data_IF_799688013437
#
_entry.id   IF_799688013437
#
_cell.length_a   1.000
_cell.length_b   1.000
_cell.length_c   1.000
_cell.angle_alpha   90.00
_cell.angle_beta   90.00
_cell.angle_gamma   90.00
#
_symmetry.space_group_name_H-M   'P 1'
#
loop_
_entity.id
_entity.type
_entity.pdbx_description
1 polymer ?
#
# COMPACT_ATOMS: atom_id res chain seq x y z
N UNK A 1 6.16 20.63 -10.27
CA UNK A 1 4.18 20.55 -10.24
C UNK A 1 3.76 20.70 -9.09
N UNK A 2 3.59 19.78 -8.43
CA UNK A 2 3.10 19.78 -6.95
C UNK A 2 4.61 20.39 -5.75
N UNK A 3 5.28 20.17 -6.08
CA UNK A 3 6.65 20.86 -4.97
C UNK A 3 6.28 22.38 -5.29
N UNK A 4 6.27 22.88 -6.51
CA UNK A 4 6.24 24.13 -6.62
C UNK A 4 4.86 25.01 -6.13
N UNK A 5 3.76 24.42 -6.24
CA UNK A 5 2.77 24.54 -5.69
C UNK A 5 3.16 24.78 -4.58
N UNK A 6 4.09 23.66 -3.56
CA UNK A 6 4.22 23.40 -2.60
C UNK A 6 4.77 25.44 -1.66
N UNK A 7 5.87 25.71 -2.73
CA UNK A 7 6.21 26.77 -2.91
C UNK A 7 5.30 28.26 -2.57
N UNK A 8 4.47 28.13 -3.33
CA UNK A 8 3.15 29.21 -3.71
C UNK A 8 2.18 29.29 -2.57
N UNK A 9 2.01 27.86 -1.70
CA UNK A 9 0.84 27.86 -0.75
C UNK A 9 2.14 28.33 0.72
N UNK A 10 3.21 28.76 0.26
CA UNK A 10 3.89 29.38 1.46
C UNK A 10 3.37 31.32 2.15
N UNK A 11 2.92 30.39 3.40
CA UNK A 11 2.40 31.67 4.14
C UNK A 11 1.30 31.16 4.35
N UNK A 12 0.28 30.03 4.07
CA UNK A 12 -1.21 29.54 4.79
C UNK A 12 -0.43 27.64 5.36
N UNK A 13 -0.85 28.04 6.47
CA UNK A 13 -0.40 26.91 7.08
C UNK A 13 -1.49 25.65 6.62
N UNK A 14 -2.61 25.75 6.20
CA UNK A 14 -3.82 24.64 6.19
C UNK A 14 -3.53 24.34 4.44
N UNK A 15 -3.30 25.52 3.40
CA UNK A 15 -2.72 24.99 2.59
C UNK A 15 -1.65 24.39 1.74
N UNK A 16 -0.23 24.54 2.96
CA UNK A 16 0.83 24.21 3.39
C UNK A 16 0.52 22.59 3.51
N UNK A 17 -0.58 22.26 4.75
CA UNK A 17 -0.16 21.05 5.20
C UNK A 17 -0.83 20.16 3.71
N UNK A 18 -1.87 20.24 3.43
CA UNK A 18 -2.55 19.70 2.27
C UNK A 18 -1.57 19.51 1.09
N UNK A 19 -0.52 20.51 1.24
CA UNK A 19 0.41 20.11 -0.32
C UNK A 19 1.53 19.17 0.37
N UNK A 20 1.68 19.29 1.51
CA UNK A 20 2.78 18.46 2.40
C UNK A 20 2.45 17.33 2.06
N UNK A 21 1.07 16.88 2.50
CA UNK A 21 0.55 15.18 2.65
C UNK A 21 0.80 14.58 1.40
N UNK A 22 -0.09 15.54 -0.03
CA UNK A 22 0.01 14.73 -0.97
C UNK A 22 1.63 14.42 -1.50
N UNK A 23 2.45 15.79 -1.52
CA UNK A 23 3.58 15.43 -1.88
C UNK A 23 4.19 14.47 -1.12
N UNK A 24 4.71 14.09 0.22
CA UNK A 24 4.57 13.00 0.58
C UNK A 24 4.33 11.73 0.15
N UNK A 25 3.18 11.87 -0.40
CA UNK A 25 2.34 10.52 -0.66
C UNK A 25 2.96 10.20 -2.10
N UNK A 26 3.16 11.16 -2.56
CA UNK A 26 3.89 10.69 -4.08
C UNK A 26 5.40 10.55 -4.42
N UNK A 27 6.13 10.87 -3.11
CA UNK A 27 7.26 10.40 -2.90
C UNK A 27 7.43 9.23 -2.24
N UNK A 28 6.87 8.74 -1.54
CA UNK A 28 6.66 7.24 -0.84
C UNK A 28 6.42 6.40 -2.05
N UNK A 29 5.12 6.95 -2.24
CA UNK A 29 4.90 6.00 -3.53
C UNK A 29 6.84 5.76 -4.47
N UNK A 30 7.30 6.81 -4.83
CA UNK A 30 8.47 6.56 -5.70
C UNK A 30 9.42 5.73 -5.25
N UNK A 31 9.34 6.02 -4.10
CA UNK A 31 10.45 4.99 -2.68
C UNK A 31 10.31 3.60 -2.81
N UNK A 32 8.78 3.34 -2.72
CA UNK A 32 8.04 2.19 -2.37
C UNK A 32 8.46 1.49 -4.04
N UNK A 33 7.80 2.06 -5.03
CA UNK A 33 7.95 1.05 -6.03
C UNK A 33 9.35 1.06 -6.35
N UNK A 34 10.11 1.95 -6.25
CA UNK A 34 11.66 1.87 -6.13
C UNK A 34 12.61 0.68 -6.03
N UNK A 35 11.81 0.49 -4.87
CA UNK A 35 12.30 -1.09 -3.70
C UNK A 35 11.89 -2.18 -4.11
N UNK A 36 10.61 -1.96 -4.57
CA UNK A 36 10.13 -3.17 -4.84
C UNK A 36 10.90 -3.73 -5.96
N UNK A 37 11.21 -2.72 -7.21
CA UNK A 37 11.66 -3.25 -8.48
C UNK A 37 13.07 -3.45 -8.23
N UNK A 38 13.91 -2.97 -7.40
CA UNK A 38 15.25 -3.17 -7.70
C UNK A 38 15.76 -4.05 -6.22
N UNK A 39 15.02 -4.24 -5.56
CA UNK A 39 15.51 -5.00 -4.28
C UNK A 39 15.32 -6.46 -4.55
N UNK A 40 16.31 -7.08 -5.02
CA UNK A 40 16.42 -7.92 -5.20
C UNK A 40 16.01 -9.32 -4.05
N UNK A 41 17.01 -8.88 -3.23
CA UNK A 41 16.18 -9.55 -1.65
C UNK A 41 14.39 -9.48 -1.62
N UNK A 42 14.20 -8.57 -2.04
CA UNK A 42 12.48 -8.90 -1.69
C UNK A 42 11.65 -10.14 -2.67
N UNK A 43 12.44 -9.84 -4.01
CA UNK A 43 12.02 -10.47 -5.00
C UNK A 43 12.37 -12.11 -4.98
N UNK A 44 13.30 -12.49 -3.99
CA UNK A 44 13.74 -13.83 -3.36
C UNK A 44 13.06 -14.27 -2.64
N UNK A 45 12.76 -13.01 -1.61
CA UNK A 45 11.48 -13.84 -0.58
C UNK A 45 10.05 -13.96 -0.82
N UNK A 46 9.74 -13.08 -2.44
CA UNK A 46 8.34 -13.10 -2.48
C UNK A 46 8.41 -14.55 -3.10
N UNK A 47 9.49 -15.05 -4.17
CA UNK A 47 9.78 -16.60 -4.70
C UNK A 47 9.64 -17.61 -3.50
N UNK A 48 10.33 -17.44 -2.41
CA UNK A 48 10.53 -18.56 -1.31
C UNK A 48 9.56 -18.71 -0.73
N UNK A 49 8.56 -17.53 -0.98
CA UNK A 49 7.42 -17.49 0.57
C UNK A 49 6.11 -18.18 -0.59
N UNK A 50 6.20 -17.78 -1.74
CA UNK A 50 5.43 -18.67 -2.76
C UNK A 50 5.59 -20.11 -2.82
N UNK A 51 7.25 -20.48 -3.08
CA UNK A 51 7.26 -22.18 -2.99
C UNK A 51 7.03 -22.69 -1.43
N UNK A 52 7.09 -22.34 -0.33
CA UNK A 52 7.08 -22.37 1.25
C UNK A 52 5.42 -22.63 1.42
N UNK A 53 4.79 -21.49 0.15
CA UNK A 53 2.76 -22.02 0.60
C UNK A 53 2.83 -23.12 -0.29
N UNK A 54 3.42 -23.70 -1.45
CA UNK A 54 3.05 -25.03 -2.25
C UNK A 54 3.80 -26.11 -1.74
N UNK A 55 4.86 -26.01 -1.37
CA UNK A 55 5.73 -27.01 -0.80
C UNK A 55 5.22 -27.70 1.02
N UNK A 56 4.33 -26.34 1.90
CA UNK A 56 3.98 -26.30 3.09
C UNK A 56 3.51 -27.88 3.24
N UNK A 57 3.52 -28.46 4.48
CA UNK A 57 3.30 -29.65 5.66
C UNK A 57 3.41 -29.16 6.88
N UNK A 58 1.79 -29.02 6.99
CA UNK A 58 1.65 -29.07 8.33
C UNK A 58 1.83 -30.17 9.40
N UNK A 59 2.34 -30.22 10.07
CA UNK A 59 2.47 -31.09 11.38
C UNK A 59 0.92 -31.45 12.35
N UNK A 60 0.30 -30.59 12.47
CA UNK A 60 -0.84 -30.34 13.36
C UNK A 60 -1.56 -29.70 12.51
N UNK A 61 -3.33 -30.19 12.93
CA UNK A 61 -4.31 -29.01 12.80
C UNK A 61 -4.18 -27.55 13.48
N UNK A 62 -3.96 -27.58 14.57
CA UNK A 62 -3.64 -26.10 15.17
C UNK A 62 -2.58 -25.62 14.63
N UNK A 63 -1.06 -26.04 13.58
CA UNK A 63 -0.64 -25.02 12.97
C UNK A 63 -0.90 -24.78 11.91
N UNK A 64 -1.88 -25.36 11.14
CA UNK A 64 -3.07 -24.99 9.64
C UNK A 64 -3.70 -24.07 10.40
N UNK A 65 -3.86 -24.13 11.72
CA UNK A 65 -5.13 -23.06 12.23
C UNK A 65 -4.38 -21.68 12.33
N UNK A 66 -3.39 -21.65 13.06
CA UNK A 66 -2.58 -20.33 13.17
C UNK A 66 -1.90 -20.24 11.90
N UNK A 67 -1.64 -20.93 11.33
CA UNK A 67 -1.48 -19.75 9.59
C UNK A 67 -2.62 -19.12 9.36
N UNK A 68 -3.72 -20.13 9.24
CA UNK A 68 -5.05 -19.28 7.96
C UNK A 68 -5.59 -18.24 9.45
N UNK A 69 -5.10 -18.17 10.36
CA UNK A 69 -5.83 -17.13 10.64
C UNK A 69 -4.84 -15.94 10.50
N UNK A 70 -3.75 -15.99 10.74
CA UNK A 70 -2.82 -14.72 9.97
C UNK A 70 -2.76 -14.95 8.74
N UNK A 71 -2.72 -15.80 7.71
CA UNK A 71 -3.25 -15.46 6.19
C UNK A 71 -4.20 -14.54 6.21
N UNK A 72 -5.95 -14.78 6.96
CA UNK A 72 -6.99 -14.51 6.34
C UNK A 72 -6.82 -13.12 6.99
N UNK A 73 -6.81 -12.42 8.31
CA UNK A 73 -6.39 -11.45 8.28
C UNK A 73 -5.78 -10.72 7.37
N UNK A 74 -4.59 -11.17 7.29
CA UNK A 74 -3.58 -10.18 5.98
C UNK A 74 -4.90 -10.16 4.97
N UNK A 75 -5.31 -10.89 3.89
CA UNK A 75 -6.19 -10.89 2.55
C UNK A 75 -7.43 -10.19 3.57
N UNK A 76 -8.23 -10.16 4.73
CA UNK A 76 -8.97 -8.96 4.81
C UNK A 76 -8.26 -7.32 4.86
N UNK A 77 -7.38 -7.35 5.49
CA UNK A 77 -6.47 -5.77 5.64
C UNK A 77 -6.14 -5.71 4.17
N UNK A 78 -5.93 -6.47 3.08
CA UNK A 78 -5.20 -6.26 1.77
C UNK A 78 -6.65 -5.70 0.85
N UNK A 79 -7.49 -6.78 0.97
CA UNK A 79 -9.00 -6.30 0.34
C UNK A 79 -9.56 -5.18 0.61
N UNK A 80 -9.68 -5.07 2.02
CA UNK A 80 -10.37 -3.53 2.30
C UNK A 80 -9.58 -2.33 2.16
N UNK A 81 -8.41 -2.23 2.43
CA UNK A 81 -7.28 -1.13 2.15
C UNK A 81 -7.24 -1.32 0.49
N UNK A 82 -7.50 -1.94 -0.45
CA UNK A 82 -7.55 -1.83 -2.08
C UNK A 82 -8.51 -0.85 -2.54
N UNK A 83 -9.55 -1.38 -1.99
CA UNK A 83 -11.29 -1.04 -2.45
C UNK A 83 -11.54 0.29 -1.45
N UNK A 84 -11.06 0.26 -0.01
CA UNK A 84 -11.04 1.91 0.56
C UNK A 84 -10.19 3.44 -0.11
N UNK A 85 -8.79 2.66 -0.43
CA UNK A 85 -8.45 3.85 -1.73
C UNK A 85 -8.91 3.84 -2.84
N UNK A 86 -9.18 2.92 -3.58
CA UNK A 86 -10.27 3.08 -4.99
C UNK A 86 -11.48 3.92 -4.88
N UNK A 87 -11.79 3.99 -3.39
CA UNK A 87 -13.57 4.33 -3.28
C UNK A 87 -12.90 5.81 -2.74
N UNK A 88 -12.08 6.10 -2.05
CA UNK A 88 -11.52 7.43 -1.62
C UNK A 88 -10.61 8.35 -2.95
N UNK A 89 -10.20 7.76 -3.69
CA UNK A 89 -9.39 8.23 -4.54
C UNK A 89 -10.48 8.60 -5.99
N UNK A 90 -11.56 8.17 -6.23
CA UNK A 90 -12.76 8.26 -6.67
C UNK A 90 -13.45 9.46 -6.42
N UNK A 91 -13.73 9.09 -5.19
CA UNK A 91 -14.30 10.59 -4.51
C UNK A 91 -14.07 11.99 -4.54
N UNK A 92 -12.41 11.71 -4.39
CA UNK A 92 -11.43 13.30 -4.56
C UNK A 92 -11.38 13.28 -5.92
N UNK A 93 -11.35 12.71 -6.62
CA UNK A 93 -11.15 13.13 -8.03
C UNK A 93 -12.79 13.66 -9.00
N UNK A 94 -14.34 13.12 -8.14
CA UNK A 94 -15.34 14.03 -8.71
C UNK A 94 -15.21 14.80 -8.07
N UNK A 95 -15.07 15.04 -6.68
CA UNK A 95 -15.05 16.43 -6.09
C UNK A 95 -15.32 17.39 -6.51
N UNK A 96 -14.16 18.57 -7.54
CA UNK A 96 -14.25 19.44 -8.35
C UNK A 96 -15.18 19.17 -9.24
N UNK A 97 -15.98 18.41 -10.06
CA UNK A 97 -17.14 18.35 -10.89
C UNK A 97 -18.70 18.76 -9.94
N UNK A 98 -18.65 17.96 -9.39
CA UNK A 98 -19.82 17.94 -7.79
C UNK A 98 -19.37 20.15 -7.60
N UNK A 99 -18.72 20.20 -6.99
CA UNK A 99 -18.58 21.46 -6.84
C UNK A 99 -18.83 22.42 -8.23
N UNK A 100 -18.23 22.70 -9.28
CA UNK A 100 -18.30 22.83 -10.49
C UNK A 100 -20.17 22.77 -10.80
N UNK A 101 -20.77 21.90 -10.85
CA UNK A 101 -22.25 21.88 -10.87
C UNK A 101 -22.64 22.32 -10.05
N UNK A 102 -22.61 22.64 -8.55
CA UNK A 102 -22.97 23.33 -7.88
C UNK A 102 -23.04 24.80 -8.11
N UNK A 103 -22.17 25.15 -8.62
CA UNK A 103 -21.73 26.71 -8.36
C UNK A 103 -22.68 27.14 -10.23
N UNK A 104 -22.78 26.19 -11.34
CA UNK A 104 -23.34 26.59 -12.12
C UNK A 104 -24.81 26.94 -12.09
N UNK A 105 -25.32 26.41 -10.87
CA UNK A 105 -26.63 26.32 -10.23
C UNK A 105 -27.26 27.33 -9.61
N UNK A 106 -26.06 28.35 -8.92
CA UNK A 106 -26.60 28.94 -8.21
C UNK A 106 -25.66 30.48 -8.60
N UNK A 107 -24.94 30.58 -9.62
CA UNK A 107 -24.14 31.67 -9.89
C UNK A 107 -23.95 31.97 -11.69
N UNK A 108 -24.61 32.89 -12.68
CA UNK A 108 -25.02 33.01 -13.61
C UNK A 108 -23.79 34.48 -13.75
N UNK A 109 -23.08 34.80 -12.60
CA UNK A 109 -22.36 35.72 -12.91
C UNK A 109 -21.13 36.36 -12.02
N UNK A 110 -20.07 35.61 -11.50
CA UNK A 110 -18.89 35.05 -11.16
C UNK A 110 -18.14 34.23 -12.21
N UNK A 111 -16.59 34.64 -12.55
CA UNK A 111 -15.60 34.43 -12.75
C UNK A 111 -15.30 33.07 -12.48
N UNK A 112 -15.36 32.00 -13.02
CA UNK A 112 -15.43 30.46 -12.56
C UNK A 112 -13.96 30.30 -12.36
N UNK A 113 -13.63 29.95 -11.09
CA UNK A 113 -12.21 29.58 -10.28
C UNK A 113 -12.82 28.06 -11.05
N UNK A 114 -11.78 27.36 -11.95
CA UNK A 114 -11.77 25.78 -11.99
C UNK A 114 -10.43 25.02 -10.89
N UNK A 115 -11.62 24.38 -10.04
CA UNK A 115 -10.54 23.43 -9.33
C UNK A 115 -10.09 22.06 -9.96
N UNK A 116 -9.11 21.70 -9.86
CA UNK A 116 -8.49 20.45 -9.88
C UNK A 116 -8.60 19.90 -9.10
N UNK A 117 -8.73 18.20 -9.08
CA UNK A 117 -8.57 17.04 -8.03
C UNK A 117 -7.77 16.85 -7.39
N UNK A 118 -6.09 17.32 -7.94
CA UNK A 118 -5.07 17.21 -7.70
C UNK A 118 -4.19 18.88 -7.56
N UNK A 119 -3.59 18.82 -6.36
CA UNK A 119 -2.70 20.59 -6.25
C UNK A 119 -1.71 20.21 -6.93
N UNK A 120 -1.59 20.83 -8.29
CA UNK A 120 -0.32 20.96 -9.25
C UNK A 120 -0.77 22.76 -9.80
N UNK A 121 0.26 22.50 -9.75
CA UNK A 121 0.77 24.39 -10.48
C UNK A 121 0.70 24.01 -11.93
N UNK A 122 -0.10 24.50 -12.70
CA UNK A 122 -0.12 24.16 -14.09
C UNK A 122 0.97 25.26 -15.15
N UNK A 123 1.47 24.67 -15.60
CA UNK A 123 2.41 25.79 -16.44
C UNK A 123 1.85 26.60 -17.31
N UNK A 124 0.21 26.56 -17.35
CA UNK A 124 -0.33 27.28 -18.72
C UNK A 124 -1.67 27.56 -17.56
N UNK A 125 -2.06 28.72 -18.09
CA UNK A 125 -3.85 29.05 -17.55
C UNK A 125 -5.08 28.66 -17.76
N UNK A 126 -5.72 28.12 -16.86
CA UNK A 126 -6.31 27.11 -16.99
C UNK A 126 -7.90 28.41 -16.86
N UNK A 127 -7.90 28.90 -18.12
CA UNK A 127 -8.89 29.99 -18.28
C UNK A 127 -10.12 29.16 -19.70
N UNK A 128 -9.56 27.98 -20.25
CA UNK A 128 -10.89 27.61 -20.93
C UNK A 128 -11.14 26.19 -20.58
N UNK A 129 -12.51 26.03 -20.61
CA UNK A 129 -12.84 24.44 -20.72
C UNK A 129 -12.45 23.54 -21.00
N UNK A 130 -12.09 23.88 -22.38
CA UNK A 130 -11.35 22.77 -22.98
C UNK A 130 -9.64 22.73 -22.54
N UNK A 131 -9.04 23.45 -22.07
CA UNK A 131 -7.76 23.60 -21.35
C UNK A 131 -8.31 22.76 -19.66
N UNK A 132 -9.29 22.65 -19.10
CA UNK A 132 -9.10 21.95 -17.84
C UNK A 132 -9.97 20.47 -18.09
N UNK A 133 -10.74 20.48 -19.05
CA UNK A 133 -10.89 19.18 -19.75
C UNK A 133 -9.46 18.49 -19.66
N UNK A 134 -8.64 18.90 -20.34
CA UNK A 134 -7.52 18.03 -21.10
C UNK A 134 -6.70 18.00 -20.06
N UNK A 135 -5.93 19.04 -19.10
CA UNK A 135 -5.81 18.41 -17.89
C UNK A 135 -6.27 17.57 -16.89
N UNK A 136 -7.65 17.70 -16.75
CA UNK A 136 -8.07 16.53 -16.21
C UNK A 136 -8.00 15.11 -16.44
N UNK A 137 -8.46 14.90 -18.09
CA UNK A 137 -7.66 13.72 -18.55
C UNK A 137 -6.27 13.22 -18.18
N UNK A 138 -5.28 14.56 -18.28
CA UNK A 138 -3.85 14.14 -17.65
C UNK A 138 -3.36 13.99 -16.19
N UNK A 139 -4.61 14.17 -15.38
CA UNK A 139 -4.38 13.95 -14.32
C UNK A 139 -5.18 12.43 -13.56
N UNK A 140 -5.83 12.29 -14.98
CA UNK A 140 -6.28 10.60 -14.65
C UNK A 140 -5.38 9.92 -14.47
N UNK A 141 -4.47 9.87 -15.07
CA UNK A 141 -3.26 8.19 -14.52
C UNK A 141 -3.14 8.27 -12.58
N UNK A 142 -2.98 9.66 -12.31
CA UNK A 142 -2.81 9.45 -10.73
C UNK A 142 -3.46 8.69 -10.05
N UNK A 143 -4.62 8.46 -10.58
CA UNK A 143 -5.62 7.28 -9.99
C UNK A 143 -5.21 5.96 -9.73
N UNK A 144 -4.56 5.81 -10.97
CA UNK A 144 -3.66 4.06 -10.85
C UNK A 144 -2.57 4.30 -10.05
N UNK A 145 -1.71 5.41 -9.82
CA UNK A 145 -0.57 5.75 -9.26
C UNK A 145 -0.89 5.75 -7.72
N UNK A 146 -2.49 5.68 -7.21
CA UNK A 146 -2.55 5.73 -5.86
C UNK A 146 -3.25 4.57 -5.31
N UNK A 147 -3.68 3.58 -6.35
CA UNK A 147 -4.06 2.28 -6.02
C UNK A 147 -2.22 1.39 -6.09
N UNK A 148 -1.44 1.61 -7.16
CA UNK A 148 -0.56 0.84 -7.30
C UNK A 148 0.36 1.36 -5.83
N UNK A 149 0.66 2.75 -5.41
CA UNK A 149 0.93 2.76 -3.58
C UNK A 149 0.26 2.49 -2.62
N UNK A 150 -1.18 1.41 -2.15
CA UNK A 150 -1.59 1.05 -1.50
C UNK A 150 -1.33 -0.43 -1.95
N UNK A 151 -1.34 -0.86 -3.02
CA UNK A 151 -1.07 -2.37 -3.26
C UNK A 151 0.29 -2.62 -2.80
N UNK A 152 1.44 -1.83 -2.67
CA UNK A 152 3.12 -2.04 -2.39
C UNK A 152 2.76 -1.81 -1.24
N UNK A 153 1.97 -0.90 -0.07
CA UNK A 153 2.00 -1.22 0.90
C UNK A 153 1.17 -2.69 1.81
N UNK A 154 0.47 -3.56 1.37
CA UNK A 154 -0.87 -4.20 1.30
C UNK A 154 0.28 -5.67 0.86
N UNK A 155 1.50 -5.49 -0.11
CA UNK A 155 2.46 -6.14 0.02
C UNK A 155 3.19 -6.64 0.76
N UNK A 156 3.97 -5.28 1.75
CA UNK A 156 4.82 -5.21 2.88
C UNK A 156 3.81 -5.84 3.93
N UNK A 157 2.80 -5.64 4.34
CA UNK A 157 1.90 -6.04 5.54
C UNK A 157 1.67 -7.12 5.40
N UNK A 158 1.47 -8.27 3.90
CA UNK A 158 1.79 -9.18 3.33
C UNK A 158 2.53 -10.06 4.19
N UNK A 159 3.70 -9.50 3.75
CA UNK A 159 4.91 -10.30 4.29
C UNK A 159 5.14 -10.30 6.01
N UNK A 160 4.98 -9.24 6.34
CA UNK A 160 4.94 -9.04 7.51
C UNK A 160 3.97 -10.10 8.35
N UNK A 161 2.74 -10.25 8.03
CA UNK A 161 1.91 -11.53 8.68
C UNK A 161 2.65 -12.55 8.08
N UNK A 162 2.75 -12.89 6.98
CA UNK A 162 3.82 -14.15 6.79
C UNK A 162 4.77 -14.50 7.65
N UNK A 163 5.45 -13.76 8.24
CA UNK A 163 6.72 -14.15 9.02
C UNK A 163 6.11 -14.04 10.42
N UNK A 164 5.34 -13.13 10.79
CA UNK A 164 4.82 -13.22 12.08
C UNK A 164 4.30 -14.22 12.69
N UNK A 165 3.16 -15.33 10.96
CA UNK A 165 2.92 -16.19 10.93
C UNK A 165 3.85 -17.57 11.54
N UNK A 166 4.70 -17.72 10.92
CA UNK A 166 6.00 -18.55 10.66
C UNK A 166 6.42 -18.60 12.29
N UNK A 167 6.91 -17.57 12.20
CA UNK A 167 7.03 -17.83 14.20
C UNK A 167 5.98 -17.81 14.69
N UNK A 168 4.81 -17.72 14.69
CA UNK A 168 4.24 -18.26 15.65
C UNK A 168 3.74 -20.02 15.99
N UNK A 169 4.12 -20.29 14.11
CA UNK A 169 4.04 -22.03 13.76
C UNK A 169 5.75 -22.46 14.60
N UNK A 170 6.44 -21.76 14.71
CA UNK A 170 7.86 -21.84 15.34
C UNK A 170 7.79 -22.00 16.94
N UNK A 171 7.30 -21.25 17.56
CA UNK A 171 6.96 -20.91 18.79
C UNK A 171 5.57 -21.89 19.61
N UNK A 172 4.95 -22.61 18.81
CA UNK A 172 4.10 -23.31 19.07
C UNK A 172 4.98 -24.73 19.38
N UNK A 173 5.39 -24.99 17.95
CA UNK A 173 6.72 -26.38 18.16
C UNK A 173 7.33 -26.09 18.74
N UNK A 174 8.03 -25.36 19.42
CA UNK A 174 9.00 -25.41 20.38
C UNK A 174 8.21 -25.83 21.82
N UNK A 175 6.85 -25.16 21.81
CA UNK A 175 6.46 -25.32 23.43
C UNK A 175 5.76 -26.79 23.45
N UNK A 176 5.08 -27.13 22.27
CA UNK A 176 4.99 -28.89 22.29
C UNK A 176 5.78 -29.90 21.63
N UNK A 177 7.30 -29.66 22.02
CA UNK A 177 8.31 -30.77 21.84
C UNK A 177 7.61 -31.41 22.90
N UNK A 178 6.91 -33.09 22.48
CA UNK A 178 6.98 -34.38 23.29
C UNK A 178 8.39 -34.55 23.29
N UNK A 179 8.72 -35.12 24.88
CA UNK A 179 9.72 -35.75 25.57
C UNK A 179 10.01 -36.70 24.53
N UNK A 180 10.71 -36.78 23.45
CA UNK A 180 11.32 -37.81 22.14
C UNK A 180 12.41 -38.45 22.17
N UNK A 181 12.98 -39.02 21.92
CA UNK A 181 14.42 -39.33 22.11
C UNK A 181 15.66 -38.45 21.98
N UNK A 182 16.75 -38.13 22.55
CA UNK A 182 17.62 -37.11 22.40
C UNK A 182 18.53 -36.75 20.65
N UNK A 183 18.32 -38.25 20.36
CA UNK A 183 18.71 -38.07 18.84
C UNK A 183 17.52 -37.17 17.91
N UNK A 184 15.84 -37.40 18.52
CA UNK A 184 14.57 -36.82 17.64
C UNK A 184 15.29 -35.17 17.87
N UNK A 185 15.73 -34.77 19.22
CA UNK A 185 15.64 -33.50 19.91
C UNK A 185 16.14 -32.73 19.32
N UNK A 186 17.42 -33.39 18.64
CA UNK A 186 18.93 -33.10 17.94
C UNK A 186 18.28 -32.14 16.77
N UNK A 187 17.88 -32.98 16.06
CA UNK A 187 17.08 -32.73 14.49
C UNK A 187 16.41 -32.39 14.56
N UNK A 188 15.41 -31.98 15.48
CA UNK A 188 14.13 -30.96 15.63
C UNK A 188 15.00 -29.40 15.80
N UNK A 189 15.63 -29.55 16.97
CA UNK A 189 16.40 -28.31 17.36
C UNK A 189 17.15 -27.50 16.30
N UNK A 190 17.41 -28.51 15.28
CA UNK A 190 18.86 -28.09 14.06
C UNK A 190 17.79 -27.70 13.02
N UNK A 191 15.96 -28.79 12.59
CA UNK A 191 15.37 -27.95 12.08
C UNK A 191 14.38 -26.50 12.64
N UNK A 192 14.35 -26.59 13.77
CA UNK A 192 14.02 -24.93 13.95
C UNK A 192 14.86 -23.98 14.08
N UNK A 193 16.04 -24.27 14.26
CA UNK A 193 17.52 -23.07 13.75
C UNK A 193 17.93 -23.15 12.24
N UNK A 194 17.55 -23.90 12.09
CA UNK A 194 17.32 -23.95 10.04
C UNK A 194 16.11 -23.18 9.61
N UNK A 195 14.86 -23.39 10.49
CA UNK A 195 13.82 -22.56 10.00
C UNK A 195 13.59 -21.24 10.39
N UNK A 196 14.62 -20.12 11.47
CA UNK A 196 14.53 -19.27 11.61
C UNK A 196 15.74 -19.03 10.92
N UNK A 197 16.70 -19.47 10.62
CA UNK A 197 17.81 -18.67 9.85
C UNK A 197 17.29 -18.30 8.58
N UNK A 198 16.46 -19.27 8.13
CA UNK A 198 15.64 -19.32 6.68
C UNK A 198 15.00 -18.11 6.37
N UNK A 199 13.97 -17.49 7.80
CA UNK A 199 12.88 -16.88 7.65
C UNK A 199 13.75 -15.04 7.93
N UNK A 200 15.26 -15.32 9.12
CA UNK A 200 15.60 -14.05 8.74
C UNK A 200 16.91 -13.89 7.63
N UNK A 201 17.05 -14.78 7.04
CA UNK A 201 17.65 -14.46 5.79
C UNK A 201 17.32 -15.02 4.56
#
# INVERSE_FOLDING_TARGET
MAYADFYDAFGNLELMVMNLVETMAYSMTFLLVWLIRCSNLLKLLIHVIKKDMVERKFENFEEERIYYNYNFISKIFSYGSLVGMFITVVLLYLRPLVYLLTINQASQNNTESFILPYRIHPFFDISNTHTYILMYFCLFPMIYFSVCHMAAICLMVILVFHICGELSILAYRIRHIKECSHTMIIDRIRSFVRMHLKIIW
#
